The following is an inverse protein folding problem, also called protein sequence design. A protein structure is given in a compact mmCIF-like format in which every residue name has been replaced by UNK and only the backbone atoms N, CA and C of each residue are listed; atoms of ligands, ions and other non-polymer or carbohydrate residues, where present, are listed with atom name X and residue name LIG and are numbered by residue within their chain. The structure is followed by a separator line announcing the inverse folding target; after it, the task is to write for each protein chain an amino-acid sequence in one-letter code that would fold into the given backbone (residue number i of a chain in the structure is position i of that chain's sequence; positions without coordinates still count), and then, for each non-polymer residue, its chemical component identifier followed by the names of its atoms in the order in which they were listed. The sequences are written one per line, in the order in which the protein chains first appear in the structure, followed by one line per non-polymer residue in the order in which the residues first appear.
data_IF_545742039626
#
_entry.id   IF_545742039626
#
_cell.length_a   1.000
_cell.length_b   1.000
_cell.length_c   1.000
_cell.angle_alpha   90.00
_cell.angle_beta   90.00
_cell.angle_gamma   90.00
#
_symmetry.space_group_name_H-M   'P 1'
#
loop_
_entity.id
_entity.type
_entity.pdbx_description
1 polymer ?
#
# COMPACT_ATOMS: atom_id res chain seq x y z
N UNK A 1 -40.50 38.63 24.77
CA UNK A 1 -42.20 39.20 24.68
C UNK A 1 -42.22 39.06 23.08
N UNK A 2 -42.93 38.05 22.32
CA UNK A 2 -42.50 37.65 20.97
C UNK A 2 -44.50 39.08 20.53
N UNK A 3 -44.00 39.31 20.24
CA UNK A 3 -45.26 40.33 19.36
C UNK A 3 -45.82 40.22 18.54
N UNK A 4 -46.85 39.00 19.27
CA UNK A 4 -47.50 38.59 18.04
C UNK A 4 -48.63 39.24 17.26
N UNK A 5 -47.95 40.42 16.82
CA UNK A 5 -49.13 40.79 15.15
C UNK A 5 -49.70 40.02 14.39
N UNK A 6 -50.95 39.63 15.28
CA UNK A 6 -52.21 38.92 14.65
C UNK A 6 -52.64 39.78 14.23
N UNK A 7 -52.93 39.30 12.71
CA UNK A 7 -54.07 40.35 12.03
C UNK A 7 -55.42 40.61 12.36
N UNK A 8 -55.89 41.57 12.91
CA UNK A 8 -57.07 41.74 13.04
C UNK A 8 -58.01 42.11 12.24
N UNK A 9 -59.09 40.48 11.73
CA UNK A 9 -59.61 40.47 10.50
C UNK A 9 -60.69 41.49 10.73
N UNK A 10 -61.29 41.84 12.04
CA UNK A 10 -62.76 42.68 11.97
C UNK A 10 -62.27 44.42 12.10
N UNK A 11 -61.21 44.36 12.74
CA UNK A 11 -60.53 45.97 12.22
C UNK A 11 -60.23 46.12 11.06
N UNK A 12 -59.23 45.27 10.03
CA UNK A 12 -59.17 45.61 8.55
C UNK A 12 -61.05 45.70 7.74
N UNK A 13 -62.03 44.46 8.37
CA UNK A 13 -63.44 44.48 7.08
C UNK A 13 -63.83 45.54 7.46
N UNK A 14 -63.33 46.48 9.22
CA UNK A 14 -64.08 47.72 9.69
C UNK A 14 -63.89 49.10 8.50
N UNK A 15 -62.30 49.13 8.48
CA UNK A 15 -61.73 50.12 7.67
C UNK A 15 -62.35 50.23 5.96
N UNK A 16 -62.31 48.53 5.43
CA UNK A 16 -63.21 48.52 3.97
C UNK A 16 -64.57 49.31 4.30
N UNK A 17 -65.35 47.88 5.50
CA UNK A 17 -66.51 49.66 5.12
C UNK A 17 -66.71 50.76 4.99
N UNK A 18 -65.63 51.73 5.53
CA UNK A 18 -65.58 52.84 6.03
C UNK A 18 -64.77 53.94 4.29
N UNK A 19 -64.76 52.88 3.45
CA UNK A 19 -64.01 53.62 2.34
C UNK A 19 -65.09 52.50 1.75
N UNK A 20 -66.40 52.49 1.64
CA UNK A 20 -68.12 52.32 1.07
C UNK A 20 -67.64 50.43 0.20
N UNK A 21 -67.13 49.38 0.71
CA UNK A 21 -66.98 48.46 0.69
C UNK A 21 -68.02 47.57 0.92
N UNK A 22 -69.07 47.06 0.72
CA UNK A 22 -70.41 46.40 1.08
C UNK A 22 -69.87 45.42 2.63
N UNK A 23 -70.74 44.77 2.83
CA UNK A 23 -70.30 44.81 4.22
C UNK A 23 -69.97 42.69 4.12
N UNK A 24 -70.74 42.30 3.41
CA UNK A 24 -70.42 41.00 2.71
C UNK A 24 -69.17 41.07 2.07
N UNK A 25 -68.73 41.58 1.34
CA UNK A 25 -67.58 41.81 0.69
C UNK A 25 -66.06 41.88 1.52
N UNK A 26 -66.32 42.96 2.35
CA UNK A 26 -65.70 43.44 2.92
C UNK A 26 -64.75 42.10 4.20
N UNK A 27 -66.16 41.17 4.76
CA UNK A 27 -66.15 40.44 5.19
C UNK A 27 -65.31 39.33 4.72
N UNK A 28 -65.64 38.48 3.61
CA UNK A 28 -65.02 37.54 2.68
C UNK A 28 -63.16 38.23 2.60
N UNK A 29 -63.21 39.64 2.44
CA UNK A 29 -61.95 40.11 1.77
C UNK A 29 -60.64 39.39 2.85
N UNK A 30 -61.71 39.96 4.79
CA UNK A 30 -60.60 39.85 5.70
C UNK A 30 -60.70 38.53 6.05
N UNK A 31 -61.63 37.81 5.39
CA UNK A 31 -61.16 36.67 5.99
C UNK A 31 -60.48 35.79 4.92
N UNK A 32 -60.35 36.00 3.52
CA UNK A 32 -59.17 35.98 2.75
C UNK A 32 -58.07 35.74 2.93
N UNK A 33 -57.85 37.07 3.41
CA UNK A 33 -56.61 37.43 3.75
C UNK A 33 -55.79 37.21 5.06
N UNK A 34 -56.89 36.87 6.03
CA UNK A 34 -56.76 36.09 7.41
C UNK A 34 -56.10 35.00 7.24
N UNK A 35 -56.99 34.00 6.28
CA UNK A 35 -56.08 32.67 6.15
C UNK A 35 -55.01 32.85 5.56
N UNK A 36 -55.00 33.58 4.58
CA UNK A 36 -53.10 33.56 3.81
C UNK A 36 -52.18 33.77 4.67
N UNK A 37 -52.44 34.93 5.48
CA UNK A 37 -51.68 35.52 6.56
C UNK A 37 -51.58 34.29 7.87
N UNK A 38 -52.62 33.75 8.44
CA UNK A 38 -52.60 32.64 9.26
C UNK A 38 -51.76 31.57 9.15
N UNK A 39 -52.80 30.99 8.01
CA UNK A 39 -52.24 29.84 7.47
C UNK A 39 -51.00 29.06 6.69
N UNK A 40 -51.05 30.02 5.50
CA UNK A 40 -50.06 29.94 4.39
C UNK A 40 -48.49 30.60 4.75
N UNK A 41 -48.73 31.28 5.36
CA UNK A 41 -47.19 32.61 5.83
C UNK A 41 -46.42 31.81 7.14
N UNK A 42 -45.03 31.38 7.03
CA UNK A 42 -44.39 31.61 7.75
C UNK A 42 -44.10 32.61 9.25
N UNK A 43 -43.93 32.06 9.95
CA UNK A 43 -44.01 33.81 11.27
C UNK A 43 -42.64 33.83 11.63
N UNK A 44 -42.06 35.05 12.07
CA UNK A 44 -41.09 35.16 12.50
C UNK A 44 -40.71 34.24 13.63
N UNK A 45 -41.73 33.63 14.50
CA UNK A 45 -41.20 32.45 15.62
C UNK A 45 -41.11 31.08 15.07
N UNK A 46 -41.98 30.65 13.91
CA UNK A 46 -41.14 29.82 13.23
C UNK A 46 -39.69 29.53 12.12
N UNK A 47 -39.31 31.22 11.86
CA UNK A 47 -37.90 31.26 11.44
C UNK A 47 -37.01 31.02 12.62
N UNK A 48 -37.57 31.81 13.61
CA UNK A 48 -36.42 31.75 14.90
C UNK A 48 -36.62 30.29 15.68
N UNK A 49 -37.74 29.38 15.45
CA UNK A 49 -37.56 28.33 16.06
C UNK A 49 -36.61 27.18 15.08
N UNK A 50 -36.57 27.30 13.64
CA UNK A 50 -35.84 26.70 12.68
C UNK A 50 -34.41 27.30 12.56
N UNK A 51 -33.55 28.21 13.38
CA UNK A 51 -32.80 29.22 13.60
C UNK A 51 -31.94 28.29 14.52
N UNK A 52 -33.06 27.91 15.90
CA UNK A 52 -32.41 27.17 16.75
C UNK A 52 -32.11 26.11 16.88
N UNK A 53 -33.02 25.12 15.72
CA UNK A 53 -32.89 23.74 15.47
C UNK A 53 -31.82 23.80 14.06
N UNK A 54 -31.33 24.62 13.81
CA UNK A 54 -30.14 24.47 12.62
C UNK A 54 -28.76 24.72 13.18
N UNK A 55 -28.89 25.70 14.20
CA UNK A 55 -27.69 25.85 15.33
C UNK A 55 -27.27 24.49 15.92
N UNK A 56 -27.95 23.74 16.49
CA UNK A 56 -28.39 22.72 17.27
C UNK A 56 -27.62 21.77 16.26
N UNK A 57 -27.98 21.33 15.51
CA UNK A 57 -28.06 20.05 14.28
C UNK A 57 -26.00 20.49 13.59
N UNK A 58 -25.96 21.69 13.48
CA UNK A 58 -24.62 21.98 13.32
C UNK A 58 -23.53 22.05 14.58
N UNK A 59 -24.07 22.03 15.53
CA UNK A 59 -23.14 22.00 16.89
C UNK A 59 -22.99 20.22 17.08
N UNK A 60 -24.06 19.16 16.64
CA UNK A 60 -24.00 18.05 16.57
C UNK A 60 -22.82 17.35 15.74
N UNK A 61 -23.12 17.77 14.56
CA UNK A 61 -22.20 17.51 13.54
C UNK A 61 -21.02 18.04 13.36
N UNK A 62 -20.26 19.06 14.24
CA UNK A 62 -18.80 19.79 14.62
C UNK A 62 -18.53 18.57 15.26
N UNK A 63 -19.66 18.06 16.67
CA UNK A 63 -18.77 17.28 18.17
C UNK A 63 -18.81 16.15 17.09
N UNK A 64 -19.41 15.11 15.95
CA UNK A 64 -19.54 14.02 15.73
C UNK A 64 -17.82 13.96 14.78
N UNK A 65 -17.85 15.02 13.88
CA UNK A 65 -16.54 15.27 12.81
C UNK A 65 -15.27 15.02 13.79
N UNK A 66 -15.33 15.81 15.07
CA UNK A 66 -14.46 15.75 16.03
C UNK A 66 -13.92 14.51 16.39
N UNK A 67 -15.31 13.83 16.79
CA UNK A 67 -14.88 12.25 17.47
C UNK A 67 -14.11 11.30 16.22
N UNK A 68 -14.96 11.49 14.59
CA UNK A 68 -14.37 10.65 13.95
C UNK A 68 -12.90 11.07 13.46
N UNK A 69 -12.33 12.28 13.93
CA UNK A 69 -11.13 12.86 13.25
C UNK A 69 -10.03 12.44 14.39
N UNK A 70 -10.46 12.47 15.32
CA UNK A 70 -10.18 11.61 16.60
C UNK A 70 -9.54 10.06 16.54
N UNK A 71 -10.71 9.15 16.29
CA UNK A 71 -10.49 7.62 15.96
C UNK A 71 -9.86 7.37 14.32
N UNK A 72 -9.99 8.43 13.71
CA UNK A 72 -9.38 8.12 12.52
C UNK A 72 -7.65 8.42 12.74
N UNK A 73 -7.36 9.59 13.55
CA UNK A 73 -6.15 9.97 14.02
C UNK A 73 -5.16 8.67 15.14
N UNK A 74 -6.26 7.83 15.87
CA UNK A 74 -5.89 7.13 16.49
C UNK A 74 -5.52 5.58 15.45
N UNK A 75 -5.91 5.38 14.75
CA UNK A 75 -6.58 4.23 14.06
C UNK A 75 -5.07 4.22 13.33
N UNK A 76 -4.84 5.44 12.46
CA UNK A 76 -3.57 5.58 11.52
C UNK A 76 -2.66 5.67 12.14
N UNK A 77 -2.10 6.02 13.59
CA UNK A 77 -1.06 5.79 14.42
C UNK A 77 -1.25 4.23 15.25
N UNK A 78 -1.67 3.16 14.94
CA UNK A 78 -1.96 2.41 15.28
C UNK A 78 -1.30 1.58 13.78
N UNK A 79 -1.70 1.51 12.93
CA UNK A 79 -1.67 0.71 11.40
C UNK A 79 0.09 1.41 11.29
N UNK A 80 0.62 2.75 11.63
CA UNK A 80 2.03 3.24 11.50
C UNK A 80 2.79 1.78 12.51
N UNK A 81 2.68 1.57 13.89
CA UNK A 81 3.11 1.10 14.51
C UNK A 81 3.26 -0.30 13.69
N UNK A 82 1.98 -1.02 14.01
CA UNK A 82 2.01 -2.24 12.76
C UNK A 82 2.88 -2.57 11.80
N UNK A 83 2.90 -1.22 10.66
CA UNK A 83 3.50 -1.35 9.59
C UNK A 83 5.74 -1.35 10.10
N UNK A 84 5.48 -0.49 10.90
CA UNK A 84 7.11 -0.51 11.32
C UNK A 84 7.60 -1.71 11.97
N UNK A 85 6.56 -2.32 13.08
CA UNK A 85 6.88 -3.86 13.29
C UNK A 85 7.17 -4.71 12.58
N UNK A 86 5.80 -4.94 11.71
CA UNK A 86 6.27 -5.79 9.94
C UNK A 86 7.72 -5.19 9.51
N UNK A 87 8.04 -4.20 9.05
CA UNK A 87 9.09 -4.00 8.59
C UNK A 87 10.05 -4.23 9.31
N UNK A 88 10.27 -4.08 10.56
CA UNK A 88 11.22 -4.43 11.37
C UNK A 88 11.28 -6.24 11.37
N UNK A 89 10.30 -6.93 11.25
CA UNK A 89 10.19 -8.33 11.15
C UNK A 89 11.04 -8.58 9.94
N UNK A 90 10.81 -8.41 8.96
CA UNK A 90 10.87 -8.29 7.15
C UNK A 90 12.82 -7.92 7.53
N UNK A 91 13.01 -7.21 7.84
CA UNK A 91 14.46 -7.27 7.58
C UNK A 91 15.51 -7.84 8.87
N UNK A 92 14.69 -8.63 9.34
CA UNK A 92 15.75 -9.33 10.75
C UNK A 92 15.25 -10.92 9.44
N UNK A 93 14.15 -11.26 9.06
CA UNK A 93 14.20 -12.42 8.31
C UNK A 93 14.93 -12.09 6.93
N UNK A 94 16.03 -11.23 6.41
CA UNK A 94 16.43 -10.69 5.48
C UNK A 94 17.99 -11.10 5.17
N UNK A 95 18.07 -10.66 7.05
CA UNK A 95 19.43 -10.89 7.50
C UNK A 95 19.88 -11.84 7.84
N UNK A 96 19.09 -12.92 8.54
CA UNK A 96 18.92 -14.52 8.99
C UNK A 96 19.18 -14.97 7.39
N UNK A 97 18.12 -14.76 6.37
CA UNK A 97 18.54 -15.32 4.79
C UNK A 97 20.12 -15.34 4.53
N UNK A 98 20.33 -13.64 4.48
CA UNK A 98 21.57 -13.77 3.89
C UNK A 98 22.88 -14.16 4.53
N UNK A 99 22.92 -14.23 5.62
CA UNK A 99 24.02 -14.87 6.36
C UNK A 99 23.85 -16.55 6.12
N UNK A 100 22.66 -16.84 5.95
CA UNK A 100 22.43 -18.69 5.54
C UNK A 100 22.88 -18.70 4.25
N UNK A 101 22.90 -17.91 3.37
CA UNK A 101 23.03 -17.89 1.87
C UNK A 101 24.47 -17.87 1.63
N UNK A 102 25.53 -16.71 2.53
CA UNK A 102 26.50 -16.44 2.25
C UNK A 102 27.29 -17.82 3.08
N UNK A 103 26.94 -18.70 4.40
CA UNK A 103 27.11 -19.47 4.78
C UNK A 103 27.01 -21.19 3.28
N UNK A 104 26.10 -21.42 2.94
CA UNK A 104 25.86 -22.15 1.95
C UNK A 104 26.93 -21.86 0.93
N UNK A 105 27.27 -20.71 0.28
CA UNK A 105 28.26 -20.02 -0.43
C UNK A 105 29.88 -20.64 -0.45
N UNK A 106 29.89 -19.96 0.53
CA UNK A 106 31.61 -20.34 1.61
C UNK A 106 31.78 -21.99 1.19
N UNK A 107 30.75 -22.76 2.09
CA UNK A 107 30.77 -24.28 2.03
C UNK A 107 30.75 -24.98 0.87
N UNK A 108 30.01 -24.46 -0.54
CA UNK A 108 30.31 -24.60 -1.88
C UNK A 108 31.27 -24.32 -2.35
N UNK A 109 31.96 -23.38 -2.61
CA UNK A 109 32.93 -23.12 -2.71
C UNK A 109 34.54 -23.87 -2.43
N UNK A 110 34.51 -24.32 -0.93
CA UNK A 110 35.19 -24.80 -0.72
C UNK A 110 34.94 -26.09 -1.55
N UNK A 111 33.83 -26.90 -1.63
CA UNK A 111 33.70 -28.20 -2.10
C UNK A 111 34.45 -28.31 -3.16
N UNK A 112 34.27 -27.28 -4.08
CA UNK A 112 34.44 -27.21 -5.54
C UNK A 112 35.90 -27.20 -5.65
N UNK A 113 36.54 -26.19 -4.98
CA UNK A 113 37.96 -26.13 -4.84
C UNK A 113 38.15 -27.41 -4.46
N UNK A 114 38.57 -27.82 -3.48
CA UNK A 114 38.52 -29.77 -3.29
C UNK A 114 38.47 -30.37 -4.47
N UNK A 115 37.47 -30.37 -5.33
CA UNK A 115 37.32 -31.18 -6.00
C UNK A 115 38.04 -30.61 -7.21
N UNK A 116 38.40 -29.42 -7.81
CA UNK A 116 39.17 -28.91 -8.49
C UNK A 116 40.57 -29.38 -8.34
N UNK A 117 41.37 -29.41 -6.77
CA UNK A 117 42.82 -29.71 -6.45
C UNK A 117 42.82 -31.17 -6.65
N UNK A 118 41.69 -32.52 -6.44
CA UNK A 118 41.47 -33.74 -7.12
C UNK A 118 41.93 -33.68 -8.37
N UNK A 119 40.96 -33.19 -8.71
CA UNK A 119 40.84 -33.31 -10.62
C UNK A 119 42.44 -33.07 -11.16
N UNK A 120 43.32 -32.13 -10.77
CA UNK A 120 44.22 -31.34 -10.95
C UNK A 120 45.41 -32.47 -10.91
N UNK A 121 45.50 -33.07 -9.66
CA UNK A 121 46.37 -34.02 -9.53
C UNK A 121 46.24 -35.54 -9.80
N UNK A 122 44.99 -35.43 -10.37
CA UNK A 122 44.97 -37.02 -10.97
C UNK A 122 45.46 -35.78 -12.61
N UNK A 123 45.19 -35.61 -13.32
CA UNK A 123 45.43 -35.48 -14.49
C UNK A 123 46.75 -34.94 -14.85
N UNK A 124 47.33 -34.68 -13.78
CA UNK A 124 48.95 -34.40 -13.60
C UNK A 124 50.04 -35.88 -13.28
N UNK A 125 49.30 -36.89 -12.44
CA UNK A 125 49.71 -38.11 -12.54
C UNK A 125 49.48 -39.15 -14.21
N UNK A 126 48.28 -38.56 -14.67
CA UNK A 126 47.79 -39.24 -15.98
C UNK A 126 49.26 -38.66 -17.15
N UNK A 127 49.48 -37.53 -16.96
CA UNK A 127 50.14 -37.22 -17.99
C UNK A 127 51.96 -37.31 -17.65
N UNK A 128 51.99 -37.67 -16.15
CA UNK A 128 53.42 -38.00 -16.30
C UNK A 128 53.45 -39.57 -16.65
N UNK A 129 52.90 -40.22 -16.07
CA UNK A 129 52.50 -41.60 -17.06
C UNK A 129 52.68 -41.88 -18.03
N UNK A 130 51.76 -41.20 -18.92
CA UNK A 130 52.23 -41.12 -20.18
C UNK A 130 53.02 -40.29 -20.82
N UNK A 131 53.59 -39.44 -20.62
CA UNK A 131 55.25 -39.02 -20.28
C UNK A 131 56.47 -40.36 -20.76
N UNK A 132 56.10 -41.13 -19.16
CA UNK A 132 56.95 -42.20 -18.65
C UNK A 132 56.72 -43.34 -19.82
N UNK A 133 55.36 -43.83 -20.32
CA UNK A 133 55.03 -44.48 -20.96
C UNK A 133 55.58 -43.88 -22.56
N UNK A 134 55.69 -43.25 -23.32
CA UNK A 134 56.50 -42.65 -24.86
C UNK A 134 57.67 -42.28 -24.22
N UNK A 135 58.41 -42.26 -23.68
CA UNK A 135 59.91 -42.18 -23.23
C UNK A 135 60.08 -43.54 -23.27
N UNK A 136 59.64 -44.59 -22.32
CA UNK A 136 60.15 -46.10 -22.65
C UNK A 136 60.48 -46.68 -24.09
N UNK A 137 59.02 -46.12 -24.41
CA UNK A 137 58.71 -46.88 -25.78
C UNK A 137 60.09 -46.03 -26.98
N UNK A 138 59.68 -44.68 -26.87
CA UNK A 138 60.71 -44.90 -27.83
C UNK A 138 62.57 -44.92 -27.55
N UNK A 139 62.76 -45.24 -26.31
CA UNK A 139 63.67 -45.49 -25.59
C UNK A 139 64.19 -47.12 -26.81
N UNK A 140 63.26 -47.86 -25.95
CA UNK A 140 62.92 -49.12 -26.12
C UNK A 140 63.44 -49.22 -27.81
N UNK A 141 62.45 -48.66 -28.81
CA UNK A 141 62.17 -48.38 -30.12
C UNK A 141 64.21 -48.08 -30.62
N UNK A 142 64.61 -47.15 -30.04
CA UNK A 142 66.06 -46.56 -30.26
C UNK A 142 67.63 -47.42 -30.34
N UNK A 143 66.91 -48.29 -29.12
CA UNK A 143 68.22 -49.53 -28.87
C UNK A 143 67.56 -50.49 -29.84
N UNK A 144 66.79 -50.83 -30.27
CA UNK A 144 66.04 -51.95 -30.82
C UNK A 144 66.90 -51.89 -32.36
N UNK A 145 66.60 -50.52 -32.75
CA UNK A 145 67.34 -49.45 -34.37
C UNK A 145 68.76 -49.68 -33.87
N UNK A 146 69.42 -50.14 -32.88
CA UNK A 146 70.57 -49.50 -32.92
C UNK A 146 71.44 -50.94 -32.78
N UNK A 147 70.99 -51.76 -32.15
CA UNK A 147 71.26 -53.32 -32.27
C UNK A 147 71.11 -53.88 -33.45
N UNK A 148 70.10 -53.49 -34.64
CA UNK A 148 69.78 -54.42 -35.50
C UNK A 148 70.69 -53.55 -36.67
N UNK A 149 71.49 -52.01 -36.32
CA UNK A 149 71.93 -51.45 -37.36
C UNK A 149 73.73 -52.15 -37.30
N UNK A 150 73.85 -52.68 -35.75
CA UNK A 150 75.41 -52.64 -35.45
C UNK A 150 75.60 -54.57 -35.89
N UNK A 151 74.59 -55.59 -35.65
CA UNK A 151 74.32 -56.49 -36.15
C UNK A 151 74.80 -56.54 -37.62
N UNK A 152 73.92 -55.70 -38.87
CA UNK A 152 74.19 -55.89 -40.07
C UNK A 152 75.40 -55.58 -40.59
N UNK A 153 76.28 -54.46 -39.91
CA UNK A 153 77.96 -54.21 -39.68
C UNK A 153 78.67 -55.64 -39.56
N UNK A 154 78.33 -56.25 -38.34
CA UNK A 154 79.22 -57.07 -38.07
C UNK A 154 79.28 -58.12 -39.11
N UNK A 155 78.26 -57.96 -39.63
CA UNK A 155 78.11 -59.28 -40.56
C UNK A 155 78.26 -58.97 -42.19
N UNK A 156 78.96 -58.02 -42.28
CA UNK A 156 79.42 -57.22 -43.81
C UNK A 156 81.02 -56.92 -43.36
N UNK A 157 81.74 -57.33 -42.26
CA UNK A 157 83.06 -57.55 -42.12
C UNK A 157 83.60 -58.65 -41.97
#
# INVERSE_FOLDING_TARGET
MSDSITFDTLAYAKKLRQVGVPEEQAEVHAEALAIIINEKLATKRNLKELEVALKHDIKELEVSLKHDMKELEVSLKHDMKELEASLKHDMKELDVSLKRDMKELDVSLKRDMKELDVSLKRDMQELELRLKHDLTLRLGAMLAAGITIIALLVTLV
#
